data_IF_184110151193
#
_entry.id   IF_184110151193
#
_cell.length_a   1.000
_cell.length_b   1.000
_cell.length_c   1.000
_cell.angle_alpha   90.00
_cell.angle_beta   90.00
_cell.angle_gamma   90.00
#
_symmetry.space_group_name_H-M   'P 1'
#
loop_
_entity.id
_entity.type
_entity.pdbx_description
1 polymer ?
#
# COMPACT_ATOMS: atom_id res chain seq x y z
N UNK A 1 -13.99 34.79 64.93
CA UNK A 1 -13.62 33.65 65.24
C UNK A 1 -13.51 32.98 63.20
N UNK A 2 -12.81 33.65 63.00
CA UNK A 2 -11.78 34.22 63.07
C UNK A 2 -10.17 33.25 62.93
N UNK A 3 -10.16 32.86 62.04
CA UNK A 3 -9.03 31.80 61.43
C UNK A 3 -8.03 32.34 59.85
N UNK A 4 -7.42 32.78 60.16
CA UNK A 4 -6.75 33.79 58.97
C UNK A 4 -5.60 32.61 59.33
N UNK A 5 -4.79 31.87 57.93
CA UNK A 5 -3.96 31.35 57.96
C UNK A 5 -3.22 31.86 57.31
N UNK A 6 -1.92 32.51 57.47
CA UNK A 6 -0.77 33.23 56.51
C UNK A 6 0.45 32.14 56.02
N UNK A 7 0.14 31.40 54.86
CA UNK A 7 1.43 31.36 54.30
C UNK A 7 2.12 31.94 53.20
N UNK A 8 3.00 32.69 53.54
CA UNK A 8 4.06 33.21 52.97
C UNK A 8 4.89 32.33 52.45
N UNK A 9 5.56 31.93 51.41
CA UNK A 9 6.25 30.78 50.74
C UNK A 9 6.60 31.72 49.32
N UNK A 10 7.54 32.20 50.18
CA UNK A 10 8.15 32.98 48.58
C UNK A 10 9.36 32.14 48.60
N UNK A 11 9.09 31.04 47.13
CA UNK A 11 10.15 30.23 46.54
C UNK A 11 10.31 31.35 45.17
N UNK A 12 11.70 31.38 44.85
CA UNK A 12 12.30 31.47 43.14
C UNK A 12 11.54 31.41 42.23
N UNK A 13 11.55 32.65 41.63
CA UNK A 13 10.91 32.83 40.22
C UNK A 13 12.30 32.29 39.33
N UNK A 14 12.66 31.18 39.26
CA UNK A 14 13.23 29.79 37.98
C UNK A 14 12.59 30.78 36.87
N UNK A 15 13.08 31.43 36.31
CA UNK A 15 12.95 31.97 34.54
C UNK A 15 13.30 31.27 33.81
N UNK A 16 13.18 30.23 33.82
CA UNK A 16 13.36 28.81 32.54
C UNK A 16 13.00 29.82 31.27
N UNK A 17 13.79 30.94 30.56
CA UNK A 17 13.95 31.16 29.53
C UNK A 17 14.44 30.31 28.93
N UNK A 18 13.62 29.43 28.30
CA UNK A 18 14.15 28.60 26.51
C UNK A 18 14.22 29.26 25.66
N UNK A 19 15.51 29.85 25.88
CA UNK A 19 15.96 30.30 24.78
C UNK A 19 15.63 29.06 23.43
N UNK A 20 15.44 29.58 22.39
CA UNK A 20 14.90 28.80 21.34
C UNK A 20 15.78 29.04 20.24
N UNK A 21 17.15 27.81 20.28
CA UNK A 21 17.97 27.98 19.62
C UNK A 21 18.00 28.28 18.31
N UNK A 22 18.42 29.38 18.32
CA UNK A 22 18.56 30.26 16.64
C UNK A 22 18.67 29.05 15.44
N UNK A 23 18.57 29.63 14.54
CA UNK A 23 18.24 28.35 13.59
C UNK A 23 19.95 28.97 12.78
N UNK A 24 20.49 29.79 13.36
CA UNK A 24 21.65 29.96 12.71
C UNK A 24 22.86 28.79 12.63
N UNK A 25 22.61 28.58 14.14
CA UNK A 25 23.80 27.22 14.63
C UNK A 25 23.71 26.48 14.19
N UNK A 26 22.98 25.98 13.46
CA UNK A 26 22.74 24.48 12.69
C UNK A 26 23.47 24.26 10.91
N UNK A 27 22.99 25.56 10.64
CA UNK A 27 24.08 26.39 9.37
C UNK A 27 25.86 25.93 9.55
N UNK A 28 26.13 26.14 10.68
CA UNK A 28 27.34 26.18 10.65
C UNK A 28 28.14 24.74 11.00
N UNK A 29 27.20 24.22 11.92
CA UNK A 29 27.54 22.61 11.90
C UNK A 29 27.60 22.04 10.26
N UNK A 30 26.64 21.99 9.82
CA UNK A 30 26.30 21.47 8.24
C UNK A 30 27.32 22.20 7.44
N UNK A 31 27.99 23.30 7.62
CA UNK A 31 29.14 23.54 6.58
C UNK A 31 30.25 23.15 7.35
N UNK A 32 30.75 22.46 8.28
CA UNK A 32 31.90 21.58 9.08
C UNK A 32 31.99 20.60 8.87
N UNK A 33 31.22 19.41 7.92
CA UNK A 33 31.33 18.33 7.50
C UNK A 33 32.05 18.55 6.51
N UNK A 34 33.15 18.66 6.73
CA UNK A 34 34.12 18.03 5.38
C UNK A 34 33.95 16.88 4.74
N UNK A 35 33.28 17.40 3.29
CA UNK A 35 33.03 16.33 2.91
C UNK A 35 33.81 15.81 1.43
N UNK A 36 34.96 16.69 1.74
CA UNK A 36 36.33 16.75 1.30
C UNK A 36 37.29 15.31 2.10
N UNK A 37 37.20 14.79 2.95
CA UNK A 37 37.44 13.32 3.34
C UNK A 37 36.63 12.47 2.02
N UNK A 38 37.86 11.94 1.26
CA UNK A 38 37.47 10.96 0.28
C UNK A 38 37.28 9.62 0.76
N UNK A 39 35.63 9.45 1.27
CA UNK A 39 35.21 7.95 1.54
C UNK A 39 35.53 6.95 0.66
N UNK A 40 36.98 6.55 1.01
CA UNK A 40 37.35 5.49 -0.10
C UNK A 40 36.02 4.48 -0.28
N UNK A 41 35.46 4.06 -0.95
CA UNK A 41 33.97 3.62 -1.62
C UNK A 41 34.54 1.88 -0.90
N UNK A 42 33.60 1.69 0.04
CA UNK A 42 34.14 0.50 0.74
C UNK A 42 33.64 -0.90 -0.55
N UNK A 43 34.79 -1.48 -0.72
CA UNK A 43 34.87 -2.46 -1.85
C UNK A 43 34.19 -3.80 -1.16
N UNK A 44 32.82 -4.21 -2.07
CA UNK A 44 32.25 -5.50 -1.39
C UNK A 44 32.97 -6.11 -2.38
N UNK A 45 33.59 -7.19 -0.99
CA UNK A 45 34.32 -8.73 -1.88
C UNK A 45 33.10 -9.99 -1.93
N UNK A 46 33.22 -10.04 -3.35
CA UNK A 46 32.28 -11.62 -4.14
C UNK A 46 32.71 -12.48 -3.00
N UNK A 47 31.80 -13.61 -2.44
CA UNK A 47 32.32 -14.54 -2.10
C UNK A 47 32.80 -15.90 -3.45
N UNK A 48 33.96 -15.40 -3.97
CA UNK A 48 34.05 -16.35 -4.86
C UNK A 48 35.13 -17.65 -5.16
N UNK A 49 34.84 -17.89 -3.74
CA UNK A 49 34.96 -19.25 -2.74
C UNK A 49 34.06 -20.72 -2.41
N UNK A 50 32.61 -19.76 -2.26
CA UNK A 50 31.79 -20.71 -2.59
C UNK A 50 30.63 -20.60 -3.96
N UNK A 51 30.16 -22.15 -3.59
CA UNK A 51 29.79 -22.64 -4.69
C UNK A 51 28.39 -21.69 -4.74
N UNK A 52 28.52 -21.15 -6.30
CA UNK A 52 26.73 -20.99 -6.99
C UNK A 52 25.71 -20.88 -6.06
N UNK A 53 25.69 -21.76 -5.79
CA UNK A 53 24.30 -22.72 -5.16
C UNK A 53 24.08 -21.62 -3.42
N UNK A 54 25.14 -21.67 -2.69
CA UNK A 54 25.24 -21.24 -1.89
C UNK A 54 25.29 -19.73 -1.70
N UNK A 55 26.29 -18.89 -2.70
CA UNK A 55 25.58 -17.12 -3.09
C UNK A 55 24.50 -17.15 -3.32
N UNK A 56 23.81 -17.94 -3.97
CA UNK A 56 21.95 -17.29 -4.53
C UNK A 56 21.57 -17.56 -2.72
N UNK A 57 21.87 -18.88 -1.91
CA UNK A 57 21.21 -18.72 -0.63
C UNK A 57 21.65 -17.24 -0.12
N UNK A 58 22.69 -16.90 -0.13
CA UNK A 58 23.31 -15.74 0.92
C UNK A 58 22.24 -14.88 0.37
N UNK A 59 22.24 -14.31 -0.71
CA UNK A 59 21.51 -13.14 -1.63
C UNK A 59 20.07 -13.71 -1.18
N UNK A 60 19.60 -14.36 -1.39
CA UNK A 60 17.77 -14.74 -0.85
C UNK A 60 17.70 -14.34 0.65
N UNK A 61 18.79 -15.29 1.85
CA UNK A 61 18.75 -15.07 3.50
C UNK A 61 18.71 -13.46 3.67
N UNK A 62 19.54 -12.59 2.32
CA UNK A 62 20.06 -10.88 2.99
C UNK A 62 19.30 -10.13 2.49
N UNK A 63 17.93 -11.03 1.69
CA UNK A 63 16.58 -9.97 0.88
C UNK A 63 16.30 -8.61 2.51
N UNK A 64 16.08 -7.92 1.61
CA UNK A 64 15.98 -6.56 2.65
C UNK A 64 14.40 -7.12 3.41
N UNK A 65 14.44 -6.54 5.00
CA UNK A 65 13.04 -7.01 5.03
C UNK A 65 11.78 -6.17 4.33
N UNK A 66 10.79 -6.68 4.71
CA UNK A 66 9.06 -6.18 4.29
C UNK A 66 9.62 -4.63 4.87
N UNK A 67 9.21 -3.96 3.68
CA UNK A 67 9.10 -2.15 3.95
C UNK A 67 7.94 -1.67 3.11
N UNK A 68 7.89 -0.55 3.63
CA UNK A 68 6.53 0.54 3.39
C UNK A 68 7.18 0.98 2.13
N UNK A 69 6.82 1.33 0.50
CA UNK A 69 6.42 2.07 -0.77
C UNK A 69 5.85 2.56 -0.26
N UNK A 70 6.17 4.03 -0.54
CA UNK A 70 5.27 5.41 -0.10
C UNK A 70 4.56 5.80 -1.16
N UNK A 71 3.31 6.34 -1.45
CA UNK A 71 2.90 7.10 -2.46
C UNK A 71 2.16 8.68 -2.02
N UNK A 72 3.52 9.87 -2.53
CA UNK A 72 3.31 11.19 -1.99
C UNK A 72 3.15 11.73 -3.11
N UNK A 73 2.17 12.92 -2.67
CA UNK A 73 1.72 13.72 -3.37
C UNK A 73 2.99 14.51 -4.01
N UNK A 74 3.27 15.28 -4.53
CA UNK A 74 4.01 16.72 -5.12
C UNK A 74 3.32 17.81 -5.32
N UNK A 75 3.29 18.60 -4.13
CA UNK A 75 1.95 19.63 -3.99
C UNK A 75 2.28 20.80 -5.34
N UNK A 76 4.17 20.67 -5.64
CA UNK A 76 4.21 21.57 -6.60
C UNK A 76 4.43 21.07 -8.39
N UNK A 77 4.02 19.90 -8.50
CA UNK A 77 3.59 19.39 -9.84
C UNK A 77 2.03 18.78 -10.07
N UNK A 78 1.58 18.65 -8.45
CA UNK A 78 0.17 18.53 -8.16
C UNK A 78 0.36 17.04 -8.77
N UNK A 79 1.34 16.20 -8.84
CA UNK A 79 1.33 14.92 -9.38
C UNK A 79 1.80 13.63 -8.21
N UNK A 80 1.67 12.68 -8.15
CA UNK A 80 1.82 11.63 -7.37
C UNK A 80 3.31 11.20 -7.65
N UNK A 81 4.32 10.99 -6.62
CA UNK A 81 5.47 9.86 -6.35
C UNK A 81 5.45 8.78 -6.03
N UNK A 82 6.67 8.01 -6.54
CA UNK A 82 6.36 6.89 -5.59
C UNK A 82 7.92 6.94 -4.89
N UNK A 83 8.16 6.82 -3.19
CA UNK A 83 9.14 6.84 -2.34
C UNK A 83 9.49 5.49 -1.92
N UNK A 84 10.59 5.23 -1.83
CA UNK A 84 11.47 3.66 -1.18
C UNK A 84 13.04 4.09 -2.05
N UNK A 85 13.62 3.97 -0.88
CA UNK A 85 15.34 3.62 -1.15
C UNK A 85 15.69 2.92 -1.79
N UNK A 86 16.52 2.58 -2.90
CA UNK A 86 16.81 1.28 -3.78
C UNK A 86 17.31 0.47 -2.44
N UNK A 87 16.94 -1.33 -2.66
CA UNK A 87 17.48 -2.03 -1.75
C UNK A 87 19.10 -2.17 -1.97
N UNK A 88 19.82 -1.95 -0.84
CA UNK A 88 21.19 -2.07 -1.11
C UNK A 88 21.66 -3.44 -1.92
N UNK A 89 21.05 -4.03 -1.95
CA UNK A 89 21.03 -5.34 -2.56
C UNK A 89 21.02 -5.46 -4.01
N UNK A 90 20.55 -4.72 -4.67
CA UNK A 90 20.44 -4.18 -5.86
C UNK A 90 21.14 -3.41 -6.38
N UNK A 91 21.99 -2.92 -5.76
CA UNK A 91 23.68 -2.57 -5.62
C UNK A 91 25.04 -2.93 -5.25
N UNK A 92 25.06 -3.93 -4.91
CA UNK A 92 26.07 -4.72 -4.30
C UNK A 92 27.04 -5.48 -5.31
N UNK A 93 26.04 -5.83 -6.49
CA UNK A 93 27.03 -6.59 -7.79
C UNK A 93 26.17 -6.98 -8.98
N UNK A 94 26.35 -7.88 -10.03
CA UNK A 94 26.08 -8.04 -10.91
C UNK A 94 25.16 -9.29 -10.53
N UNK A 95 25.29 -10.15 -10.00
CA UNK A 95 24.81 -11.03 -9.11
C UNK A 95 23.36 -11.06 -8.31
N UNK A 96 24.01 -10.14 -7.27
CA UNK A 96 22.68 -9.91 -6.58
C UNK A 96 21.82 -9.28 -7.51
N UNK A 97 21.80 -8.58 -8.14
CA UNK A 97 21.08 -8.01 -9.60
C UNK A 97 20.38 -9.39 -10.23
N UNK A 98 21.24 -10.26 -10.54
CA UNK A 98 20.72 -11.12 -11.52
C UNK A 98 19.36 -11.98 -10.43
N UNK A 99 19.86 -12.40 -9.01
CA UNK A 99 19.20 -13.41 -8.30
C UNK A 99 17.81 -12.41 -7.83
N UNK A 100 18.19 -11.36 -7.51
CA UNK A 100 16.99 -10.24 -6.82
C UNK A 100 16.34 -9.63 -7.71
N UNK A 101 16.18 -8.95 -8.86
CA UNK A 101 15.03 -8.41 -9.46
C UNK A 101 14.48 -9.68 -10.36
N UNK A 102 13.37 -9.25 -10.44
CA UNK A 102 12.63 -10.10 -11.66
C UNK A 102 12.42 -9.91 -13.29
N UNK A 103 12.85 -10.78 -13.64
CA UNK A 103 13.23 -10.62 -15.38
C UNK A 103 11.90 -11.41 -16.21
N UNK A 104 11.25 -10.79 -16.79
CA UNK A 104 10.04 -11.54 -17.78
C UNK A 104 11.02 -12.53 -18.32
N UNK A 105 11.71 -12.05 -19.43
CA UNK A 105 12.47 -13.16 -20.41
C UNK A 105 13.33 -13.63 -19.52
N UNK A 106 13.92 -14.00 -18.65
CA UNK A 106 14.32 -15.05 -18.40
C UNK A 106 13.80 -15.29 -16.67
N UNK A 107 13.17 -15.74 -16.27
CA UNK A 107 12.29 -15.77 -14.50
C UNK A 107 12.94 -16.95 -13.80
N UNK A 108 14.09 -16.30 -13.36
CA UNK A 108 15.36 -16.83 -12.38
C UNK A 108 14.04 -17.21 -10.46
N UNK A 109 13.63 -18.14 -10.49
CA UNK A 109 13.17 -18.78 -9.16
C UNK A 109 11.63 -18.32 -9.06
N UNK A 110 11.30 -18.33 -8.58
CA UNK A 110 9.69 -17.48 -7.80
C UNK A 110 9.96 -16.26 -7.98
N UNK A 111 8.82 -15.61 -8.68
CA UNK A 111 8.11 -14.54 -9.02
C UNK A 111 7.75 -13.10 -7.77
N UNK A 112 7.71 -14.00 -7.17
CA UNK A 112 7.23 -13.67 -5.65
C UNK A 112 8.04 -12.95 -4.16
N UNK A 113 9.67 -13.83 -4.66
CA UNK A 113 10.55 -13.30 -3.87
C UNK A 113 11.73 -12.02 -4.21
N UNK A 114 10.89 -11.77 -5.53
CA UNK A 114 12.25 -11.06 -6.37
C UNK A 114 12.07 -9.66 -6.49
N UNK A 115 12.48 -8.21 -6.57
CA UNK A 115 12.05 -7.38 -6.66
C UNK A 115 11.43 -6.81 -8.52
N UNK A 116 10.18 -6.25 -8.60
CA UNK A 116 9.48 -5.94 -9.97
C UNK A 116 9.87 -4.17 -9.96
N UNK A 117 10.41 -3.26 -11.16
CA UNK A 117 10.15 -1.81 -10.71
C UNK A 117 8.54 -1.56 -11.03
N UNK A 118 8.00 -1.09 -10.07
CA UNK A 118 6.46 -0.57 -10.11
C UNK A 118 6.89 0.83 -10.18
N UNK A 119 6.15 1.01 -11.68
CA UNK A 119 5.72 2.88 -11.85
C UNK A 119 4.39 3.35 -11.75
N UNK A 120 4.07 4.40 -11.32
CA UNK A 120 2.74 5.29 -11.14
C UNK A 120 2.02 5.11 -12.09
N UNK A 121 3.07 5.19 -13.64
CA UNK A 121 2.12 5.28 -14.98
C UNK A 121 3.21 5.05 -16.01
N UNK A 122 2.77 5.03 -17.21
CA UNK A 122 2.69 4.76 -18.37
C UNK A 122 4.13 5.97 -18.54
N UNK A 123 3.71 6.89 -18.42
CA UNK A 123 4.22 8.17 -18.56
C UNK A 123 5.79 8.15 -17.56
N UNK A 124 5.88 7.95 -16.47
CA UNK A 124 6.62 7.38 -15.16
C UNK A 124 7.55 6.38 -15.47
N UNK A 125 6.92 5.64 -16.69
CA UNK A 125 7.92 4.05 -17.18
C UNK A 125 9.03 4.87 -18.02
N UNK A 126 8.40 5.81 -18.47
CA UNK A 126 9.05 6.40 -20.06
C UNK A 126 10.03 7.05 -19.50
N UNK A 127 9.62 7.54 -18.47
CA UNK A 127 10.60 8.52 -17.80
C UNK A 127 11.89 7.64 -16.92
N UNK A 128 11.63 6.45 -17.00
CA UNK A 128 12.68 5.47 -16.19
C UNK A 128 12.29 5.83 -14.26
N UNK A 129 10.76 6.62 -13.94
CA UNK A 129 10.95 6.70 -12.65
C UNK A 129 9.99 5.53 -11.78
N UNK A 130 10.66 4.73 -11.61
CA UNK A 130 9.80 3.71 -10.83
C UNK A 130 10.57 3.78 -9.67
N UNK A 131 10.00 2.94 -8.84
CA UNK A 131 10.55 2.13 -7.42
C UNK A 131 10.56 0.33 -7.34
N UNK A 132 11.68 0.09 -7.09
CA UNK A 132 11.79 -1.62 -7.09
C UNK A 132 10.20 -1.89 -5.63
N UNK A 133 9.90 -2.53 -5.83
CA UNK A 133 8.75 -3.50 -4.80
C UNK A 133 8.62 -4.66 -5.42
N UNK A 134 8.81 -5.50 -3.69
CA UNK A 134 8.95 -6.76 -3.66
C UNK A 134 7.29 -7.01 -3.84
N UNK A 135 6.27 -7.24 -4.48
CA UNK A 135 5.26 -7.44 -4.21
C UNK A 135 4.46 -8.39 -3.00
N UNK A 136 5.01 -9.41 -2.60
CA UNK A 136 5.05 -10.61 -1.59
C UNK A 136 5.20 -9.87 -0.27
N UNK A 137 6.26 -8.80 -0.31
CA UNK A 137 6.70 -8.70 1.30
C UNK A 137 6.18 -6.75 1.45
N UNK A 138 6.76 -6.15 0.76
CA UNK A 138 6.59 -4.95 0.66
C UNK A 138 5.08 -4.42 0.59
N UNK A 139 4.56 -3.43 1.20
CA UNK A 139 3.58 -2.69 1.24
C UNK A 139 3.47 -1.68 0.72
N UNK A 140 2.47 -1.25 -0.18
CA UNK A 140 1.86 0.26 -0.60
C UNK A 140 1.44 1.12 0.26
N UNK A 141 1.73 2.43 0.45
CA UNK A 141 0.90 3.04 1.51
C UNK A 141 0.67 4.39 0.48
N UNK A 142 -0.81 4.55 0.87
CA UNK A 142 -1.25 5.71 0.06
C UNK A 142 -2.32 6.91 0.96
N UNK A 143 -1.69 7.85 1.43
CA UNK A 143 -1.81 8.77 2.03
C UNK A 143 -2.96 9.72 1.55
N UNK A 144 -3.45 9.73 0.68
CA UNK A 144 -4.68 10.40 -0.03
C UNK A 144 -5.16 9.76 -1.30
N UNK A 145 -6.45 9.01 -1.20
CA UNK A 145 -7.44 8.49 -1.95
C UNK A 145 -7.13 8.97 -3.09
N UNK A 146 -7.70 8.60 -4.55
CA UNK A 146 -8.14 9.14 -5.58
C UNK A 146 -9.21 9.89 -5.08
N UNK A 147 -9.74 11.00 -6.24
CA UNK A 147 -10.74 11.98 -5.74
C UNK A 147 -11.89 11.23 -6.28
N UNK A 148 -11.86 10.02 -7.17
CA UNK A 148 -12.84 9.13 -7.08
C UNK A 148 -12.87 7.82 -6.67
N UNK A 149 -13.29 6.59 -6.68
CA UNK A 149 -13.03 5.46 -6.01
C UNK A 149 -12.39 4.86 -6.62
N UNK A 150 -11.80 4.99 -8.08
CA UNK A 150 -11.38 4.62 -9.20
C UNK A 150 -9.57 5.32 -9.57
N UNK A 151 -8.66 4.75 -9.10
CA UNK A 151 -7.71 4.60 -9.24
C UNK A 151 -7.14 4.60 -11.22
N UNK A 152 -6.79 5.38 -11.53
CA UNK A 152 -6.06 5.51 -13.12
C UNK A 152 -5.57 4.47 -13.12
N UNK A 153 -4.24 4.54 -12.68
CA UNK A 153 -3.01 3.59 -12.59
C UNK A 153 -3.38 2.76 -12.11
N UNK A 154 -4.25 1.86 -11.85
CA UNK A 154 -4.92 0.27 -10.84
C UNK A 154 -4.15 -0.31 -11.57
N UNK A 155 -3.68 -0.67 -13.20
CA UNK A 155 -2.95 -1.29 -14.00
C UNK A 155 -1.81 -2.00 -13.27
N UNK A 156 -0.76 -0.33 -13.39
CA UNK A 156 0.35 -0.64 -12.69
C UNK A 156 0.48 -1.56 -11.57
N UNK A 157 -0.76 -1.59 -10.55
CA UNK A 157 -0.63 -1.99 -9.19
C UNK A 157 -1.66 -3.72 -9.45
N UNK A 158 -1.42 -4.36 -10.47
CA UNK A 158 -2.37 -5.42 -10.40
C UNK A 158 -1.86 -6.96 -9.82
N UNK A 159 -0.13 -6.49 -9.15
CA UNK A 159 0.28 -7.31 -8.72
C UNK A 159 0.58 -7.15 -6.79
N UNK A 160 0.10 -5.97 -7.01
CA UNK A 160 -0.38 -5.30 -5.63
C UNK A 160 -0.93 -6.46 -4.61
N UNK A 161 -0.09 -6.64 -3.35
CA UNK A 161 -0.74 -7.83 -2.46
C UNK A 161 -1.20 -7.23 -1.43
N UNK A 162 0.00 -6.49 -0.44
CA UNK A 162 -0.57 -5.35 0.53
C UNK A 162 -0.73 -4.02 0.36
N UNK A 163 -1.49 -3.43 0.78
CA UNK A 163 -2.06 -1.61 0.72
C UNK A 163 -2.04 -1.32 2.18
N UNK A 164 -1.43 -0.57 2.28
CA UNK A 164 -2.17 0.38 3.65
C UNK A 164 -2.59 1.61 3.11
N UNK A 165 -3.47 2.24 4.14
CA UNK A 165 -4.20 3.60 3.96
C UNK A 165 -4.54 4.27 4.88
N UNK A 166 -4.77 5.33 4.69
CA UNK A 166 -5.24 5.70 6.14
C UNK A 166 -6.76 5.53 6.23
N UNK A 167 -7.38 5.87 7.83
CA UNK A 167 -8.59 5.67 8.06
C UNK A 167 -9.29 7.61 7.60
N UNK A 168 -10.10 7.81 6.94
CA UNK A 168 -10.73 9.21 7.17
C UNK A 168 -10.35 9.57 5.75
N UNK A 169 -9.73 8.84 5.07
CA UNK A 169 -9.45 9.55 3.64
C UNK A 169 -10.23 9.47 2.10
N UNK A 170 -11.19 11.21 2.05
CA UNK A 170 -12.38 11.07 1.66
C UNK A 170 -11.71 10.81 0.20
N UNK A 171 -12.55 10.65 -0.78
CA UNK A 171 -14.04 9.79 -0.32
C UNK A 171 -14.32 8.59 -0.14
N UNK A 172 -13.15 7.76 0.14
CA UNK A 172 -13.27 6.34 0.74
C UNK A 172 -13.05 6.14 2.59
N UNK A 173 -13.27 5.40 3.18
CA UNK A 173 -12.44 5.12 4.51
C UNK A 173 -13.20 6.13 5.31
N UNK A 174 -14.04 6.78 5.41
CA UNK A 174 -15.38 7.19 6.26
C UNK A 174 -16.26 6.27 6.48
N UNK A 175 -17.23 6.21 7.78
CA UNK A 175 -18.07 5.22 8.09
C UNK A 175 -19.11 5.34 6.88
N UNK A 176 -20.09 6.43 6.11
CA UNK A 176 -21.04 6.30 5.26
C UNK A 176 -20.48 6.65 3.85
N UNK A 177 -19.14 5.71 3.79
CA UNK A 177 -18.44 5.46 2.52
C UNK A 177 -17.29 4.41 2.25
N UNK A 178 -17.43 3.28 3.20
CA UNK A 178 -16.90 1.97 3.01
C UNK A 178 -17.18 1.61 1.57
N UNK A 179 -18.67 1.70 1.03
CA UNK A 179 -18.20 1.06 -0.55
C UNK A 179 -17.30 1.59 -1.56
N UNK A 180 -16.72 3.00 -1.22
CA UNK A 180 -16.23 3.58 -1.97
C UNK A 180 -14.86 3.24 -1.75
N UNK A 181 -14.54 2.56 -0.67
CA UNK A 181 -13.22 1.86 -0.54
C UNK A 181 -13.46 0.56 -1.17
N UNK A 182 -14.10 -0.05 -0.91
CA UNK A 182 -14.41 -1.37 -1.27
C UNK A 182 -14.12 -1.79 -2.76
N UNK A 183 -14.79 -0.79 -3.49
CA UNK A 183 -15.02 -0.33 -5.38
C UNK A 183 -13.31 0.16 -5.45
N UNK A 184 -12.50 0.49 -4.67
CA UNK A 184 -11.62 0.96 -4.82
C UNK A 184 -10.59 -0.05 -4.84
N UNK A 185 -10.54 -1.33 -4.01
CA UNK A 185 -9.85 -2.60 -3.30
C UNK A 185 -10.21 -3.70 -4.80
N UNK A 186 -11.51 -3.15 -5.42
CA UNK A 186 -11.98 -4.56 -6.73
C UNK A 186 -10.97 -4.43 -7.44
N UNK A 187 -10.24 -2.84 -7.51
CA UNK A 187 -9.42 -2.72 -8.75
C UNK A 187 -8.11 -3.58 -8.74
N UNK A 188 -7.75 -4.59 -7.31
CA UNK A 188 -6.12 -4.83 -6.87
C UNK A 188 -6.63 -6.31 -7.18
N UNK A 189 -6.91 -7.01 -8.29
CA UNK A 189 -7.06 -8.43 -8.57
C UNK A 189 -5.98 -9.63 -7.06
N UNK A 190 -5.33 -9.07 -7.14
CA UNK A 190 -4.14 -9.66 -6.22
C UNK A 190 -3.79 -10.09 -5.13
N UNK A 191 -4.90 -8.31 -4.50
CA UNK A 191 -4.74 -8.14 -2.79
C UNK A 191 -4.99 -9.26 -1.96
N UNK A 192 -3.95 -9.54 -1.01
CA UNK A 192 -4.30 -10.36 0.04
C UNK A 192 -4.40 -9.48 1.42
N UNK A 193 -4.19 -8.10 1.93
CA UNK A 193 -4.35 -7.63 2.69
C UNK A 193 -4.55 -6.17 2.68
N UNK A 194 -5.42 -5.66 3.25
CA UNK A 194 -5.87 -4.02 3.33
C UNK A 194 -5.16 -3.74 4.72
N UNK A 195 -4.72 -2.74 4.65
CA UNK A 195 -4.35 -2.51 6.18
C UNK A 195 -4.75 -0.83 6.27
N UNK A 196 -5.44 -0.29 7.54
CA UNK A 196 -6.38 0.77 7.87
C UNK A 196 -5.65 1.11 8.93
N UNK A 197 -4.71 2.29 8.70
CA UNK A 197 -3.92 3.32 9.51
C UNK A 197 -5.20 4.37 10.11
N UNK A 198 -5.68 4.38 11.31
CA UNK A 198 -6.43 5.01 12.29
C UNK A 198 -5.49 5.95 13.05
N UNK A 199 -5.39 6.99 13.06
CA UNK A 199 -5.52 8.76 13.69
C UNK A 199 -5.67 8.54 14.79
N UNK A 200 -5.56 8.44 15.65
CA UNK A 200 -6.44 8.84 17.08
C UNK A 200 -5.97 10.48 17.58
N UNK A 201 -7.17 11.19 17.47
CA UNK A 201 -6.50 12.92 17.73
C UNK A 201 -6.75 12.24 19.59
N UNK A 202 -6.35 13.13 20.53
CA UNK A 202 -6.34 12.71 21.72
C UNK A 202 -7.91 14.20 22.58
N UNK A 203 -8.79 13.67 21.50
CA UNK A 203 -10.12 15.04 21.96
C UNK A 203 -10.63 14.66 23.22
N UNK A 204 -10.29 13.65 23.84
CA UNK A 204 -10.43 12.99 25.38
C UNK A 204 -9.68 13.45 26.21
N UNK A 205 -8.79 14.64 26.12
CA UNK A 205 -8.06 14.63 27.47
C UNK A 205 -8.59 14.72 28.76
N UNK A 206 -8.65 13.05 29.29
CA UNK A 206 -8.99 13.04 30.47
C UNK A 206 -8.28 13.74 31.35
N UNK A 207 -9.18 14.04 32.70
CA UNK A 207 -8.75 15.07 33.46
C UNK A 207 -6.81 14.21 34.29
N UNK A 208 -6.53 15.60 34.53
CA UNK A 208 -4.79 14.96 34.96
C UNK A 208 -4.68 14.74 36.46
N UNK A 209 -4.71 12.90 36.55
CA UNK A 209 -4.33 12.43 37.86
C UNK A 209 -5.57 11.47 37.96
N UNK A 210 -6.37 11.01 37.13
CA UNK A 210 -7.23 10.19 37.23
C UNK A 210 -6.48 8.24 37.07
N UNK A 211 -5.98 7.35 37.98
CA UNK A 211 -5.59 6.27 38.21
C UNK A 211 -6.36 5.73 37.12
N UNK A 212 -5.61 4.61 35.98
CA UNK A 212 -6.33 3.87 34.99
C UNK A 212 -6.89 4.54 33.66
N UNK A 213 -6.30 5.85 33.66
CA UNK A 213 -6.33 6.82 32.23
C UNK A 213 -6.15 6.12 30.88
N UNK A 214 -4.64 5.62 31.13
CA UNK A 214 -4.01 4.56 30.07
C UNK A 214 -5.60 3.81 29.51
N UNK A 215 -5.26 2.84 31.06
CA UNK A 215 -6.34 1.41 30.21
C UNK A 215 -7.75 1.80 29.49
N UNK A 216 -8.16 2.95 30.40
CA UNK A 216 -9.58 3.30 29.69
C UNK A 216 -9.17 3.73 27.65
N UNK A 217 -8.11 5.11 27.63
CA UNK A 217 -7.64 5.37 26.49
C UNK A 217 -7.28 4.13 25.65
N UNK A 218 -6.75 3.16 25.97
CA UNK A 218 -6.67 1.73 25.16
C UNK A 218 -7.69 0.93 24.57
N UNK A 219 -8.80 1.10 25.72
CA UNK A 219 -10.11 0.30 25.73
C UNK A 219 -10.63 0.91 24.68
N UNK A 220 -10.86 2.22 24.91
CA UNK A 220 -11.68 3.36 23.74
C UNK A 220 -11.19 2.97 22.08
N UNK A 221 -9.86 3.23 21.94
CA UNK A 221 -9.40 3.05 20.96
C UNK A 221 -8.99 1.72 20.12
N UNK A 222 -9.01 0.44 21.36
CA UNK A 222 -9.20 -0.64 20.75
C UNK A 222 -10.80 -1.43 19.89
N UNK A 223 -12.06 -0.32 20.67
CA UNK A 223 -13.40 -0.49 20.47
C UNK A 223 -13.39 0.20 19.47
N UNK A 224 -12.86 0.99 19.25
CA UNK A 224 -12.97 2.38 17.37
C UNK A 224 -12.06 1.49 16.34
N UNK A 225 -11.00 0.70 16.85
CA UNK A 225 -10.37 -0.11 15.82
C UNK A 225 -11.27 -0.85 15.31
N UNK A 226 -12.07 -1.97 16.26
CA UNK A 226 -13.04 -3.30 15.71
C UNK A 226 -14.29 -2.53 15.37
N UNK A 227 -14.54 -1.59 15.65
CA UNK A 227 -16.20 -0.71 15.00
C UNK A 227 -16.00 -0.47 13.17
N UNK A 228 -14.74 0.22 13.20
CA UNK A 228 -14.09 0.43 11.86
C UNK A 228 -13.97 -0.89 11.24
N UNK A 229 -13.46 -1.66 12.09
CA UNK A 229 -12.95 -2.92 11.35
C UNK A 229 -14.44 -3.91 10.77
N UNK A 230 -15.21 -3.70 11.89
CA UNK A 230 -16.63 -4.13 11.31
C UNK A 230 -17.42 -3.49 10.49
N UNK A 231 -17.17 -1.58 10.06
CA UNK A 231 -18.26 -1.38 8.80
C UNK A 231 -17.02 -2.02 7.48
N UNK A 232 -16.17 -2.09 7.73
CA UNK A 232 -15.63 -2.35 6.46
C UNK A 232 -16.01 -3.82 6.32
N UNK A 233 -15.82 -5.01 6.97
CA UNK A 233 -15.77 -6.87 6.54
C UNK A 233 -17.96 -6.18 5.91
N UNK A 234 -18.63 -5.45 7.22
CA UNK A 234 -20.21 -5.64 6.68
C UNK A 234 -20.35 -4.99 4.91
N UNK A 235 -19.53 -3.98 5.00
CA UNK A 235 -19.63 -3.51 3.22
C UNK A 235 -18.90 -4.47 2.05
N UNK A 236 -18.22 -5.30 2.62
CA UNK A 236 -17.54 -6.08 1.86
C UNK A 236 -17.95 -7.31 1.11
N UNK A 237 -19.12 -7.58 2.66
CA UNK A 237 -19.99 -8.99 2.53
C UNK A 237 -21.29 -8.68 1.73
N UNK A 238 -21.56 -7.36 2.14
CA UNK A 238 -22.92 -7.15 0.97
C UNK A 238 -22.44 -6.76 0.01
N UNK A 239 -20.91 -6.71 -0.46
CA UNK A 239 -20.91 -6.17 -1.99
C UNK A 239 -20.22 -7.61 -3.09
N UNK A 240 -20.22 -8.73 -2.04
CA UNK A 240 -20.24 -10.15 -2.40
C UNK A 240 -21.73 -10.83 -2.72
N UNK A 241 -22.71 -10.11 -1.49
CA UNK A 241 -23.50 -10.52 -2.19
C UNK A 241 -23.94 -9.89 -2.99
N UNK A 242 -24.68 -8.85 -3.58
CA UNK A 242 -24.31 -8.18 -4.39
C UNK A 242 -23.62 -8.95 -5.74
N UNK A 243 -23.02 -9.25 -6.04
CA UNK A 243 -21.94 -9.85 -7.01
C UNK A 243 -22.63 -11.59 -7.06
N UNK A 244 -23.32 -12.13 -5.84
CA UNK A 244 -23.93 -13.40 -6.20
C UNK A 244 -25.19 -13.17 -6.43
N UNK A 245 -26.16 -11.90 -6.11
CA UNK A 245 -27.07 -11.95 -6.91
C UNK A 245 -27.26 -11.51 -7.93
N UNK A 246 -26.26 -10.47 -8.68
CA UNK A 246 -26.30 -10.38 -10.07
C UNK A 246 -25.98 -11.45 -10.75
N UNK A 247 -24.96 -12.66 -10.67
CA UNK A 247 -24.62 -13.71 -11.25
C UNK A 247 -26.01 -14.55 -11.17
N UNK A 248 -26.94 -14.44 -10.57
CA UNK A 248 -28.05 -15.26 -10.10
C UNK A 248 -29.04 -14.80 -11.14
N UNK A 249 -29.16 -13.70 -11.06
CA UNK A 249 -30.31 -12.80 -12.34
C UNK A 249 -28.99 -13.04 -13.66
N UNK A 250 -28.25 -12.84 -14.05
CA UNK A 250 -27.52 -13.15 -15.37
C UNK A 250 -27.60 -14.96 -15.88
N UNK A 251 -27.70 -15.73 -15.08
CA UNK A 251 -27.95 -17.08 -15.25
C UNK A 251 -29.39 -17.40 -15.32
N UNK A 252 -30.55 -16.56 -14.84
CA UNK A 252 -31.97 -16.78 -14.78
C UNK A 252 -32.39 -16.43 -16.33
N UNK A 253 -31.95 -14.88 -16.71
CA UNK A 253 -31.89 -14.52 -18.11
C UNK A 253 -31.67 -15.20 -19.37
N UNK A 254 -30.22 -15.64 -18.70
CA UNK A 254 -29.11 -16.98 -19.66
C UNK A 254 -30.23 -18.46 -19.94
N UNK A 255 -30.63 -18.86 -19.28
CA UNK A 255 -31.77 -20.04 -18.89
C UNK A 255 -33.09 -19.95 -19.94
N UNK A 256 -33.29 -18.39 -19.94
CA UNK A 256 -34.95 -18.18 -20.41
C UNK A 256 -34.60 -17.40 -21.65
N UNK A 257 -33.95 -16.85 -22.39
CA UNK A 257 -33.33 -16.91 -23.48
C UNK A 257 -33.39 -18.46 -24.62
N UNK A 258 -32.87 -19.33 -23.76
CA UNK A 258 -32.74 -21.01 -24.69
C UNK A 258 -33.64 -21.57 -24.78
N UNK A 259 -34.85 -21.16 -24.39
CA UNK A 259 -36.61 -22.34 -24.64
C UNK A 259 -37.29 -21.55 -25.51
N UNK A 260 -36.83 -20.35 -26.34
CA UNK A 260 -37.35 -19.74 -27.04
C UNK A 260 -37.24 -20.39 -28.82
N UNK A 261 -36.19 -21.08 -29.02
CA UNK A 261 -35.63 -21.64 -30.27
C UNK A 261 -35.79 -22.95 -30.90
N UNK A 262 -37.04 -23.65 -30.51
CA UNK A 262 -37.45 -25.03 -30.63
C UNK A 262 -39.22 -24.25 -31.38
N UNK A 263 -39.16 -23.66 -32.24
CA UNK A 263 -39.89 -24.17 -33.47
C UNK A 263 -39.70 -23.17 -35.09
N UNK A 264 -39.78 -23.65 -35.99
CA UNK A 264 -39.91 -23.23 -37.18
C UNK A 264 -38.85 -23.76 -38.56
N UNK A 265 -38.77 -24.56 -38.60
CA UNK A 265 -39.36 -24.28 -40.11
C UNK A 265 -37.93 -24.48 -41.50
N UNK A 266 -37.17 -25.36 -41.75
CA UNK A 266 -36.78 -25.38 -42.78
C UNK A 266 -37.13 -24.76 -44.29
N UNK A 267 -36.04 -24.27 -44.46
CA UNK A 267 -35.90 -23.85 -46.31
C UNK A 267 -34.86 -23.62 -46.93
N UNK A 268 -34.36 -24.70 -47.52
CA UNK A 268 -32.64 -24.30 -48.36
C UNK A 268 -32.63 -23.25 -49.38
N UNK A 269 -31.68 -22.66 -49.72
CA UNK A 269 -30.53 -22.49 -51.14
C UNK A 269 -29.07 -21.82 -50.90
N UNK A 270 -28.41 -22.66 -51.35
CA UNK A 270 -27.36 -22.26 -52.06
C UNK A 270 -26.60 -21.14 -52.21
N UNK A 271 -25.22 -21.50 -52.08
CA UNK A 271 -24.51 -21.08 -52.79
C UNK A 271 -23.21 -19.80 -52.33
N UNK A 272 -22.37 -20.16 -52.67
CA UNK A 272 -20.81 -19.43 -53.12
C UNK A 272 -20.31 -18.31 -52.76
N UNK A 273 -19.08 -17.87 -51.40
CA UNK A 273 -17.70 -17.71 -52.30
C UNK A 273 -17.17 -17.55 -51.00
N UNK A 274 -15.57 -18.47 -51.07
CA UNK A 274 -14.71 -18.46 -50.46
C UNK A 274 -14.07 -17.10 -49.71
N UNK A 275 -14.12 -17.23 -48.54
CA UNK A 275 -12.60 -16.48 -47.76
C UNK A 275 -12.13 -16.96 -46.05
N UNK A 276 -10.97 -16.80 -46.22
CA UNK A 276 -9.84 -17.88 -45.56
C UNK A 276 -10.23 -17.81 -43.96
N UNK A 277 -10.32 -19.01 -42.96
CA UNK A 277 -10.53 -19.18 -41.82
C UNK A 277 -9.46 -18.48 -41.11
N UNK A 278 -9.78 -17.26 -40.37
CA UNK A 278 -9.33 -17.08 -39.32
C UNK A 278 -9.93 -17.64 -37.94
N UNK A 279 -9.12 -18.29 -37.51
CA UNK A 279 -9.30 -19.65 -35.93
C UNK A 279 -9.11 -18.42 -35.25
N UNK A 280 -10.04 -17.04 -34.42
CA UNK A 280 -10.30 -16.43 -33.83
C UNK A 280 -10.83 -17.62 -32.24
N UNK A 281 -10.06 -18.22 -31.77
CA UNK A 281 -10.53 -18.89 -30.30
C UNK A 281 -10.85 -17.74 -29.74
N UNK A 282 -12.23 -17.09 -29.38
CA UNK A 282 -12.59 -16.49 -28.41
C UNK A 282 -12.88 -17.45 -27.51
N UNK A 283 -11.96 -17.52 -26.06
CA UNK A 283 -11.90 -17.88 -25.34
C UNK A 283 -12.44 -17.58 -24.32
N UNK A 284 -14.14 -17.44 -23.62
CA UNK A 284 -14.70 -16.78 -23.31
C UNK A 284 -14.00 -16.65 -21.52
N UNK A 285 -13.42 -16.00 -20.89
CA UNK A 285 -12.82 -15.71 -20.21
C UNK A 285 -13.92 -15.79 -18.88
N UNK A 286 -14.22 -16.45 -18.11
CA UNK A 286 -15.25 -16.50 -17.04
C UNK A 286 -14.52 -15.63 -16.10
N UNK A 287 -15.71 -14.94 -16.00
CA UNK A 287 -15.38 -13.51 -14.76
C UNK A 287 -14.33 -13.69 -13.41
N UNK A 288 -13.34 -13.42 -13.56
CA UNK A 288 -12.48 -13.81 -12.40
C UNK A 288 -13.21 -13.16 -11.13
N UNK A 289 -13.74 -14.24 -10.57
CA UNK A 289 -14.07 -14.39 -9.18
C UNK A 289 -13.33 -13.26 -7.84
N UNK A 290 -13.55 -12.13 -7.76
CA UNK A 290 -13.06 -11.30 -6.76
C UNK A 290 -13.21 -12.17 -5.52
N UNK A 291 -11.58 -11.71 -5.01
CA UNK A 291 -10.97 -12.66 -3.61
C UNK A 291 -10.58 -11.33 -2.54
N UNK A 292 -11.79 -11.21 -1.46
CA UNK A 292 -11.25 -10.05 -0.89
C UNK A 292 -10.21 -10.04 -0.33
N UNK A 293 -9.91 -9.05 0.43
CA UNK A 293 -8.57 -9.45 1.18
C UNK A 293 -8.65 -9.31 2.63
N UNK A 294 -7.95 -9.83 2.97
CA UNK A 294 -8.11 -9.51 5.14
C UNK A 294 -7.80 -8.09 5.10
N UNK A 295 -8.54 -7.70 6.08
CA UNK A 295 -8.76 -6.03 6.54
C UNK A 295 -8.13 -6.52 8.14
N UNK A 296 -7.04 -5.71 8.25
CA UNK A 296 -6.48 -5.30 8.88
C UNK A 296 -6.78 -3.28 9.72
N UNK A 297 -7.06 -2.89 10.51
CA UNK A 297 -7.45 -1.95 11.19
C UNK A 297 -6.14 -1.37 12.77
N UNK A 298 -5.45 -0.75 12.19
CA UNK A 298 -4.58 -0.48 13.20
C UNK A 298 -4.00 1.13 13.82
N UNK A 299 -3.86 1.50 14.91
CA UNK A 299 -3.19 2.64 15.41
C UNK A 299 -1.95 3.05 14.34
N UNK A 300 -1.89 4.11 13.75
CA UNK A 300 -0.91 5.23 12.75
C UNK A 300 0.27 5.25 13.55
N UNK A 301 1.43 4.51 13.42
CA UNK A 301 2.29 4.47 14.66
C UNK A 301 3.65 5.00 13.72
N UNK A 302 4.73 5.60 14.22
CA UNK A 302 5.99 5.77 13.37
C UNK A 302 6.52 5.27 12.41
N UNK A 303 6.56 3.75 12.88
CA UNK A 303 6.59 2.74 11.66
C UNK A 303 6.45 2.97 10.11
N UNK A 304 5.14 3.37 9.95
CA UNK A 304 4.22 3.91 8.74
C UNK A 304 4.54 4.82 7.93
N UNK A 305 5.28 6.04 9.13
CA UNK A 305 6.09 7.27 8.53
C UNK A 305 7.31 7.22 8.94
N UNK A 306 8.20 6.54 7.67
CA UNK A 306 9.33 7.27 7.78
C UNK A 306 9.99 8.41 7.71
N UNK A 307 10.65 9.27 8.53
CA UNK A 307 11.09 10.64 8.37
C UNK A 307 11.61 10.76 6.73
N UNK A 308 11.00 11.01 5.85
CA UNK A 308 11.70 11.46 4.37
C UNK A 308 13.08 11.98 5.23
N UNK A 309 13.94 11.27 4.90
CA UNK A 309 15.53 11.59 4.89
C UNK A 309 15.49 12.59 4.42
N UNK A 310 15.76 14.14 4.52
CA UNK A 310 15.65 15.19 3.89
C UNK A 310 17.07 15.75 2.85
#
# INVERSE_FOLDING_TARGET
>A
MDDTVEHNGTGDPHDISHTSPQPASLITDLADLDLSEEVKPRTFHLFKDLPPEIRVKIWRLAAPKPTVVERISNSTTLAYGLHRPVPALLQVCQESRAEMLYDPENPRGLRDEQFEMLHLSRGHQAQGKGVYMNYRHDTLLIYRGPAQSIMPSALSFINLRHLAMEWGLRPCWVQDHCHKGVRLLRQFPNLKTITLLVTFHTFNALPLGESGRKHREQTQKRRALNEIKSWVLGEIDQSLEQDANARAAAAAEAAASNDDTTSGSSSESTSTTSTAPQSSTHTTASPAIWNPPEVRVVPKTKYWSMPASA
#
